data_IF_884742115777
#
_entry.id   IF_884742115777
#
_cell.length_a   1.000
_cell.length_b   1.000
_cell.length_c   1.000
_cell.angle_alpha   90.00
_cell.angle_beta   90.00
_cell.angle_gamma   90.00
#
_symmetry.space_group_name_H-M   'P 1'
#
loop_
_entity.id
_entity.type
_entity.pdbx_description
1 polymer ?
#
# COMPACT_ATOMS: atom_id res chain seq x y z
N UNK A 1 37.85 -40.14 40.06
CA UNK A 1 36.16 -38.98 40.40
C UNK A 1 36.08 -39.00 38.62
N UNK A 2 34.95 -39.67 38.29
CA UNK A 2 34.91 -39.82 36.64
C UNK A 2 33.89 -38.30 36.07
N UNK A 3 34.39 -38.01 35.09
CA UNK A 3 33.60 -38.34 33.86
C UNK A 3 34.14 -37.78 32.28
N UNK A 4 33.97 -38.28 31.45
CA UNK A 4 34.04 -39.07 30.25
C UNK A 4 33.93 -38.11 29.26
N UNK A 5 34.56 -38.39 27.93
CA UNK A 5 34.31 -37.47 26.52
C UNK A 5 33.46 -36.51 26.22
N UNK A 6 33.74 -35.66 25.81
CA UNK A 6 33.14 -35.67 23.75
C UNK A 6 34.30 -34.78 23.18
N UNK A 7 35.30 -35.38 22.16
CA UNK A 7 35.91 -34.26 21.38
C UNK A 7 34.58 -34.25 20.19
N UNK A 8 34.69 -33.19 19.51
CA UNK A 8 33.61 -33.67 18.17
C UNK A 8 35.05 -32.51 17.39
N UNK A 9 35.99 -33.02 16.28
CA UNK A 9 36.44 -32.67 15.26
C UNK A 9 35.82 -32.14 14.01
N UNK A 10 35.92 -30.85 13.61
CA UNK A 10 36.09 -30.75 11.97
C UNK A 10 35.04 -30.29 10.97
N UNK A 11 35.35 -29.55 10.87
CA UNK A 11 34.87 -29.31 8.78
C UNK A 11 34.08 -29.46 7.89
N UNK A 12 33.21 -28.28 7.60
CA UNK A 12 33.29 -28.24 6.45
C UNK A 12 31.84 -28.92 5.30
N UNK A 13 30.98 -28.18 5.08
CA UNK A 13 29.95 -28.32 4.23
C UNK A 13 29.05 -27.19 3.88
N UNK A 14 29.53 -26.46 3.19
CA UNK A 14 28.41 -25.97 1.65
C UNK A 14 26.96 -24.92 2.11
N UNK A 15 27.79 -23.86 2.10
CA UNK A 15 26.46 -23.04 1.20
C UNK A 15 25.75 -23.59 0.81
N UNK A 16 23.92 -24.30 0.98
CA UNK A 16 23.20 -24.79 -0.03
C UNK A 16 22.90 -22.94 -0.05
N UNK A 17 23.43 -22.47 -1.67
CA UNK A 17 22.73 -21.60 -2.83
C UNK A 17 21.72 -21.88 -3.16
N UNK A 18 20.63 -22.29 -2.44
CA UNK A 18 18.87 -22.73 -3.26
C UNK A 18 18.59 -21.37 -4.31
N UNK A 19 19.04 -21.30 -5.35
CA UNK A 19 18.45 -21.03 -6.38
C UNK A 19 17.25 -21.81 -6.37
N UNK A 20 16.26 -21.49 -5.74
CA UNK A 20 14.54 -21.64 -6.23
C UNK A 20 14.23 -21.09 -7.47
N UNK A 21 14.76 -20.85 -8.70
CA UNK A 21 14.14 -19.81 -9.58
C UNK A 21 12.64 -20.41 -9.98
N UNK A 22 11.83 -19.91 -8.44
CA UNK A 22 10.12 -20.29 -8.56
C UNK A 22 9.91 -18.91 -9.68
N UNK A 23 9.49 -19.30 -10.95
CA UNK A 23 8.63 -18.32 -11.24
C UNK A 23 7.65 -17.30 -10.61
N UNK A 24 8.13 -16.29 -10.21
CA UNK A 24 7.31 -15.12 -9.57
C UNK A 24 7.04 -14.91 -10.81
N UNK A 25 5.37 -15.82 -11.08
CA UNK A 25 3.91 -15.69 -11.36
C UNK A 25 3.40 -14.50 -10.68
N UNK A 26 3.84 -13.14 -11.53
CA UNK A 26 3.45 -11.62 -11.19
C UNK A 26 1.86 -12.02 -11.27
N UNK A 27 0.86 -12.59 -10.42
CA UNK A 27 -0.36 -12.37 -10.32
C UNK A 27 -0.54 -11.27 -9.71
N UNK A 28 -0.86 -10.04 -11.10
CA UNK A 28 -0.18 -8.65 -10.71
C UNK A 28 -1.16 -8.23 -9.05
N UNK A 29 -0.64 -8.20 -8.46
CA UNK A 29 -1.31 -7.73 -6.88
C UNK A 29 -2.41 -6.83 -7.00
N UNK A 30 -3.79 -6.97 -7.34
CA UNK A 30 -4.67 -5.84 -7.22
C UNK A 30 -4.45 -6.16 -5.76
N UNK A 31 -3.78 -5.29 -5.01
CA UNK A 31 -4.06 -4.67 -4.19
C UNK A 31 -5.37 -3.75 -3.80
N UNK A 32 -6.42 -4.63 -3.21
CA UNK A 32 -7.56 -3.52 -3.10
C UNK A 32 -7.01 -2.13 -2.90
N UNK A 33 -6.68 -1.31 -3.71
CA UNK A 33 -6.46 0.13 -2.69
C UNK A 33 -7.65 0.49 -1.73
N UNK A 34 -7.53 1.09 -0.84
CA UNK A 34 -8.23 1.95 -0.36
C UNK A 34 -9.07 2.63 -1.36
N UNK A 35 -10.41 2.94 -1.21
CA UNK A 35 -10.97 4.07 -2.10
C UNK A 35 -10.38 5.40 -1.98
N UNK A 36 -9.57 5.63 -2.71
CA UNK A 36 -8.28 6.62 -2.57
C UNK A 36 -9.12 8.05 -2.87
N UNK A 37 -8.45 8.90 -2.21
CA UNK A 37 -8.63 10.30 -3.25
C UNK A 37 -7.41 10.43 -3.85
N UNK A 38 -8.12 10.84 -4.83
CA UNK A 38 -7.44 11.28 -7.06
C UNK A 38 -7.81 12.39 -6.98
N UNK A 39 -6.74 14.01 -7.35
CA UNK A 39 -7.03 14.89 -8.49
C UNK A 39 -6.47 14.57 -9.60
N UNK A 40 -7.28 14.98 -10.39
CA UNK A 40 -6.93 14.87 -11.81
C UNK A 40 -5.80 16.11 -12.01
N UNK A 41 -5.02 15.82 -13.20
CA UNK A 41 -3.25 17.02 -13.28
C UNK A 41 -3.24 16.63 -14.72
N UNK A 42 -2.69 17.84 -15.08
CA UNK A 42 -1.92 18.19 -16.34
C UNK A 42 -1.15 18.99 -16.41
N UNK A 43 0.01 19.75 -17.53
CA UNK A 43 0.45 20.63 -17.37
C UNK A 43 -0.22 21.83 -17.32
N UNK A 44 -1.64 21.61 -18.59
CA UNK A 44 -2.32 22.82 -18.90
C UNK A 44 -3.66 22.78 -18.14
N UNK A 45 -3.59 23.26 -17.17
CA UNK A 45 -4.98 23.57 -15.94
C UNK A 45 -6.29 23.65 -16.95
N UNK A 46 -6.28 23.92 -18.17
CA UNK A 46 -7.44 23.30 -18.85
C UNK A 46 -7.75 22.46 -19.90
N UNK A 47 -6.70 21.20 -19.61
CA UNK A 47 -6.55 20.08 -20.11
C UNK A 47 -7.96 19.22 -19.50
N UNK A 48 -8.12 18.72 -20.82
CA UNK A 48 -9.19 17.43 -20.56
C UNK A 48 -8.85 16.27 -20.17
N UNK A 49 -9.03 15.68 -18.92
CA UNK A 49 -8.31 13.90 -19.18
C UNK A 49 -9.57 13.14 -19.32
N UNK A 50 -8.77 12.08 -20.28
CA UNK A 50 -9.84 11.24 -20.80
C UNK A 50 -10.29 10.28 -19.66
N UNK A 51 -11.73 9.96 -19.36
CA UNK A 51 -12.24 8.47 -18.77
C UNK A 51 -12.25 7.16 -19.77
N UNK A 52 -11.92 6.30 -19.41
CA UNK A 52 -11.71 5.01 -20.38
C UNK A 52 -12.53 3.81 -19.73
N UNK A 53 -12.81 2.92 -20.90
CA UNK A 53 -13.93 2.01 -20.75
C UNK A 53 -12.83 0.64 -19.94
N UNK A 54 -11.52 1.04 -20.13
CA UNK A 54 -10.28 0.36 -20.08
C UNK A 54 -9.17 0.70 -19.68
N UNK A 55 -8.07 0.08 -18.95
CA UNK A 55 -6.95 0.67 -18.75
C UNK A 55 -5.67 0.63 -20.41
N UNK A 56 -6.25 1.28 -21.00
CA UNK A 56 -5.72 0.98 -22.10
C UNK A 56 -6.47 2.32 -23.04
N UNK A 57 -4.94 3.26 -23.36
CA UNK A 57 -5.79 4.61 -24.70
C UNK A 57 -6.02 3.83 -26.12
N UNK A 58 -6.43 2.76 -26.31
CA UNK A 58 -7.25 2.26 -27.59
C UNK A 58 -9.11 2.18 -27.04
N UNK A 59 -9.06 2.18 -25.74
CA UNK A 59 -10.67 1.51 -25.45
C UNK A 59 -11.54 2.60 -25.33
N UNK A 60 -12.37 2.77 -25.35
CA UNK A 60 -13.86 3.71 -25.93
C UNK A 60 -14.01 4.57 -24.60
N UNK A 61 -13.58 5.78 -25.22
CA UNK A 61 -13.75 7.30 -24.03
C UNK A 61 -15.32 7.04 -23.71
N UNK A 62 -15.49 7.38 -22.50
CA UNK A 62 -16.25 7.51 -21.38
C UNK A 62 -16.86 8.67 -21.66
N UNK A 63 -15.98 9.71 -21.46
CA UNK A 63 -16.06 11.20 -21.30
C UNK A 63 -14.73 11.88 -20.35
N UNK A 64 -14.65 12.90 -20.01
CA UNK A 64 -13.34 13.35 -19.51
C UNK A 64 -13.87 13.59 -18.06
N UNK A 65 -12.56 14.22 -17.82
CA UNK A 65 -12.75 14.73 -16.21
C UNK A 65 -11.78 16.35 -16.55
N UNK A 66 -11.58 17.53 -15.92
CA UNK A 66 -10.89 18.45 -16.18
C UNK A 66 -9.99 18.69 -14.61
N UNK A 67 -8.49 19.57 -15.06
CA UNK A 67 -7.71 19.56 -14.32
C UNK A 67 -8.43 20.15 -12.85
N UNK A 68 -7.90 19.55 -11.93
CA UNK A 68 -8.44 19.78 -10.48
C UNK A 68 -9.25 18.96 -9.74
N UNK A 69 -10.16 18.42 -10.91
CA UNK A 69 -11.24 17.45 -10.04
C UNK A 69 -11.05 16.42 -9.66
N UNK A 70 -11.40 16.58 -8.44
CA UNK A 70 -11.66 15.27 -7.27
C UNK A 70 -12.32 13.61 -8.07
N UNK A 71 -11.44 13.06 -7.92
CA UNK A 71 -12.43 11.90 -8.06
C UNK A 71 -11.49 10.68 -6.90
N UNK A 72 -12.29 9.21 -7.10
CA UNK A 72 -11.96 8.51 -5.41
C UNK A 72 -11.56 7.26 -6.83
N UNK A 73 -10.17 7.52 -6.21
CA UNK A 73 -9.53 5.70 -6.66
C UNK A 73 -10.01 4.60 -6.43
N UNK A 74 -10.53 3.56 -7.13
CA UNK A 74 -11.05 2.16 -7.07
C UNK A 74 -10.06 1.11 -6.80
N UNK A 75 -9.48 1.18 -7.89
CA UNK A 75 -8.42 0.12 -8.40
C UNK A 75 -7.37 0.49 -9.45
N UNK A 76 -6.20 0.10 -9.24
CA UNK A 76 -4.99 0.20 -10.04
C UNK A 76 -4.17 -0.95 -10.75
N UNK A 77 -4.15 -0.66 -12.14
CA UNK A 77 -4.08 -1.60 -12.71
C UNK A 77 -2.45 -1.45 -13.61
N UNK A 78 -1.37 -2.27 -14.20
CA UNK A 78 -0.27 -1.74 -15.58
C UNK A 78 -1.56 -1.91 -16.34
N UNK A 79 -1.24 -1.12 -17.23
CA UNK A 79 -2.04 -1.22 -18.92
C UNK A 79 -0.93 -1.41 -19.83
N UNK A 80 -2.07 -2.30 -21.00
CA UNK A 80 -0.65 -2.55 -21.99
C UNK A 80 0.33 -1.68 -22.48
N UNK A 81 0.20 -0.37 -22.29
CA UNK A 81 0.41 0.67 -22.67
C UNK A 81 2.59 1.28 -21.71
N UNK A 82 2.26 0.36 -20.64
CA UNK A 82 3.42 0.43 -19.70
C UNK A 82 2.91 1.07 -18.50
N UNK A 83 1.70 2.15 -18.81
CA UNK A 83 1.42 2.90 -17.96
C UNK A 83 0.43 2.25 -16.63
N UNK A 84 0.74 3.13 -15.18
CA UNK A 84 -0.40 2.62 -14.34
C UNK A 84 -1.39 3.11 -14.54
N UNK A 85 -2.84 2.84 -14.50
CA UNK A 85 -3.94 3.17 -14.83
C UNK A 85 -5.28 2.93 -13.16
N UNK A 86 -5.83 4.27 -13.22
CA UNK A 86 -6.73 4.17 -12.09
C UNK A 86 -8.35 3.78 -11.93
N UNK A 87 -8.45 3.14 -11.92
CA UNK A 87 -10.08 2.93 -12.20
C UNK A 87 -10.86 4.00 -10.73
N UNK A 88 -11.65 4.50 -11.23
CA UNK A 88 -11.86 6.06 -10.83
C UNK A 88 -13.41 6.24 -10.74
N UNK A 89 -13.92 6.79 -9.76
CA UNK A 89 -15.11 7.22 -9.91
C UNK A 89 -15.32 8.79 -9.52
N UNK A 90 -16.04 9.50 -10.42
CA UNK A 90 -15.97 11.19 -10.50
C UNK A 90 -17.66 11.61 -8.93
N UNK A 91 -17.21 11.90 -8.04
CA UNK A 91 -17.94 12.10 -7.13
C UNK A 91 -19.36 12.60 -7.12
N UNK A 92 -19.43 13.60 -7.88
CA UNK A 92 -20.39 14.42 -8.65
C UNK A 92 -21.27 13.95 -9.95
N UNK A 93 -20.69 13.16 -10.82
CA UNK A 93 -21.55 12.26 -12.16
C UNK A 93 -22.10 10.92 -11.14
N UNK A 94 -21.03 10.42 -10.60
CA UNK A 94 -20.75 8.97 -10.41
C UNK A 94 -20.42 7.96 -11.29
N UNK A 95 -19.99 8.85 -12.17
CA UNK A 95 -18.84 7.84 -14.01
C UNK A 95 -17.73 7.09 -12.99
N UNK A 96 -17.73 6.12 -13.32
CA UNK A 96 -16.64 4.98 -13.59
C UNK A 96 -16.18 4.91 -14.23
N UNK A 97 -14.59 4.81 -14.55
CA UNK A 97 -13.78 4.27 -15.82
C UNK A 97 -12.54 4.37 -15.34
N UNK A 98 -11.62 4.20 -15.96
CA UNK A 98 -10.02 4.04 -16.05
C UNK A 98 -9.49 5.27 -16.73
N UNK A 99 -8.43 6.18 -15.69
CA UNK A 99 -7.70 7.64 -16.06
C UNK A 99 -5.80 7.17 -15.95
N UNK A 100 -5.76 7.12 -16.89
CA UNK A 100 -3.73 7.12 -16.97
C UNK A 100 -3.66 7.73 -15.49
N UNK A 101 -2.44 6.81 -14.78
CA UNK A 101 -1.91 7.59 -13.86
C UNK A 101 -0.83 8.51 -13.90
N UNK A 102 -0.53 9.10 -14.81
CA UNK A 102 0.53 10.05 -15.01
C UNK A 102 -0.82 11.85 -14.69
N UNK A 103 -1.61 11.50 -14.76
CA UNK A 103 -2.89 12.43 -15.14
C UNK A 103 -3.82 11.84 -13.57
N UNK A 104 -3.33 11.03 -12.55
CA UNK A 104 -3.93 11.25 -11.17
C UNK A 104 -2.76 11.88 -10.43
N UNK A 105 -3.26 12.45 -9.35
CA UNK A 105 -2.30 12.96 -8.11
C UNK A 105 -3.03 11.67 -6.95
N UNK A 106 -2.64 10.96 -6.50
CA UNK A 106 -3.35 10.32 -5.74
C UNK A 106 -2.68 10.52 -4.15
N UNK A 107 -3.89 11.55 -3.89
CA UNK A 107 -3.93 11.67 -2.52
C UNK A 107 -3.90 10.57 -1.47
N UNK A 108 -3.02 10.61 -0.58
CA UNK A 108 -2.47 9.27 0.32
C UNK A 108 -2.89 9.97 1.49
N UNK A 109 -3.45 9.29 2.10
CA UNK A 109 -4.29 9.57 3.49
C UNK A 109 -2.91 10.16 4.22
N UNK A 110 -3.22 10.89 5.57
CA UNK A 110 -2.22 10.32 6.93
C UNK A 110 -2.82 10.18 7.89
N UNK A 111 -1.69 9.35 8.66
CA UNK A 111 -2.32 9.10 10.03
C UNK A 111 -1.85 9.26 10.94
N UNK A 112 -1.68 9.42 12.79
CA UNK A 112 -0.86 10.11 13.80
C UNK A 112 -1.34 9.17 14.25
N UNK A 113 -0.12 8.57 14.97
CA UNK A 113 -0.57 7.51 15.78
C UNK A 113 -1.23 7.74 17.29
N UNK A 114 -1.54 7.60 17.82
CA UNK A 114 -2.44 7.66 19.26
C UNK A 114 -2.31 6.57 20.10
N UNK A 115 -2.06 6.40 21.29
CA UNK A 115 -2.39 5.55 22.75
C UNK A 115 -3.16 5.99 23.57
N UNK A 116 -3.48 5.89 24.87
CA UNK A 116 -3.94 6.36 26.09
C UNK A 116 -2.37 6.80 26.76
N UNK A 117 -1.42 6.04 27.19
CA UNK A 117 -0.02 6.02 27.48
C UNK A 117 0.83 7.09 26.34
N UNK A 118 1.05 7.87 26.32
CA UNK A 118 2.09 8.94 25.32
C UNK A 118 2.87 8.51 25.07
N UNK A 119 3.79 7.55 25.83
CA UNK A 119 5.00 6.72 25.87
C UNK A 119 4.74 5.12 25.12
N UNK A 120 3.95 4.88 24.68
CA UNK A 120 3.57 3.97 24.36
C UNK A 120 4.07 3.61 23.27
N UNK A 121 4.37 2.25 22.61
CA UNK A 121 5.21 1.71 21.52
C UNK A 121 3.71 0.99 21.06
N UNK A 122 3.67 1.60 19.75
CA UNK A 122 3.06 0.89 18.66
C UNK A 122 3.55 -0.13 17.46
N UNK A 123 3.56 -1.80 17.83
CA UNK A 123 3.60 -2.46 16.78
C UNK A 123 3.75 -2.10 15.63
N UNK A 124 4.71 -2.08 14.45
CA UNK A 124 4.42 -2.14 13.55
C UNK A 124 4.48 -3.79 12.64
N UNK A 125 3.82 -4.09 12.00
CA UNK A 125 3.97 -5.76 12.02
C UNK A 125 3.83 -6.30 10.12
N UNK A 126 4.32 -7.61 9.71
CA UNK A 126 4.33 -7.54 9.13
C UNK A 126 3.02 -8.18 8.42
N UNK A 127 1.89 -8.28 8.96
CA UNK A 127 0.42 -8.24 8.30
C UNK A 127 -0.46 -7.96 9.14
N UNK A 128 -1.61 -8.05 8.65
CA UNK A 128 -2.65 -7.60 9.58
C UNK A 128 -3.37 -8.46 10.48
N UNK A 129 -2.55 -8.98 11.35
CA UNK A 129 -2.75 -10.08 12.29
C UNK A 129 -1.88 -9.82 13.75
N UNK A 130 -2.37 -9.46 14.76
CA UNK A 130 -1.73 -9.24 16.20
C UNK A 130 -0.86 -10.29 16.80
N UNK A 131 -0.38 -11.32 16.04
CA UNK A 131 0.54 -12.10 16.27
C UNK A 131 1.55 -12.40 15.25
N UNK A 132 1.64 -11.26 14.32
CA UNK A 132 2.57 -11.55 12.93
C UNK A 132 3.94 -10.79 13.32
N UNK A 133 4.54 -10.87 12.60
CA UNK A 133 6.38 -10.67 12.76
C UNK A 133 6.74 -9.16 13.16
N UNK A 134 7.16 -8.62 14.34
CA UNK A 134 6.82 -7.41 14.70
C UNK A 134 8.03 -6.78 13.67
N UNK A 135 7.78 -5.46 12.09
CA UNK A 135 8.97 -5.11 12.28
C UNK A 135 9.35 -4.05 12.47
N UNK A 136 9.29 -3.51 13.47
CA UNK A 136 9.67 -2.29 14.42
C UNK A 136 8.38 -1.94 15.16
N UNK A 137 8.24 -0.66 15.68
CA UNK A 137 7.57 0.28 15.92
C UNK A 137 7.74 1.79 15.95
N UNK A 138 6.36 2.28 16.16
CA UNK A 138 6.74 3.85 16.59
C UNK A 138 5.94 4.29 17.59
N UNK A 139 5.79 5.54 18.14
CA UNK A 139 5.17 6.23 18.93
C UNK A 139 4.25 7.25 19.02
N UNK A 140 3.44 7.54 20.14
CA UNK A 140 2.45 8.53 20.02
C UNK A 140 3.17 9.59 19.26
N UNK A 141 2.08 10.07 18.60
CA UNK A 141 1.89 11.16 18.02
C UNK A 141 3.48 11.32 16.04
N UNK A 142 3.90 10.11 16.52
CA UNK A 142 4.43 9.91 14.82
C UNK A 142 3.35 10.06 13.83
N UNK A 143 3.83 10.58 12.75
CA UNK A 143 2.60 10.82 11.65
C UNK A 143 3.27 9.70 10.27
N UNK A 144 2.06 8.75 9.64
CA UNK A 144 2.55 7.87 8.98
C UNK A 144 1.53 8.15 7.57
N UNK A 145 2.34 7.67 6.53
CA UNK A 145 0.84 7.81 5.15
C UNK A 145 0.29 6.20 5.60
N UNK A 146 -0.77 6.69 5.05
CA UNK A 146 -1.84 5.08 5.19
C UNK A 146 -1.74 4.35 3.51
N UNK A 147 -1.55 3.94 3.42
CA UNK A 147 -1.29 2.83 1.87
C UNK A 147 -2.46 2.20 1.14
N UNK A 148 -3.29 1.36 2.77
CA UNK A 148 -4.14 0.53 2.71
C UNK A 148 -4.81 -0.29 3.93
N UNK A 149 -5.67 -0.95 3.88
CA UNK A 149 -6.74 -1.09 4.95
C UNK A 149 -7.60 -2.48 4.63
N UNK A 150 -7.41 -3.39 5.63
CA UNK A 150 -8.23 -4.60 5.08
C UNK A 150 -8.09 -5.10 6.68
N UNK A 151 -9.18 -6.34 6.72
CA UNK A 151 -9.46 -6.89 8.05
C UNK A 151 -8.69 -7.73 8.40
N UNK A 152 -8.68 -7.41 9.84
CA UNK A 152 -7.41 -8.42 10.49
C UNK A 152 -7.98 -9.57 11.03
N UNK A 153 -7.23 -10.98 11.13
CA UNK A 153 -7.18 -12.37 11.85
C UNK A 153 -8.15 -11.79 13.35
N UNK A 154 -7.85 -11.00 13.87
CA UNK A 154 -8.79 -10.49 14.87
C UNK A 154 -10.12 -9.23 14.76
N UNK A 155 -10.98 -9.53 13.50
CA UNK A 155 -11.90 -8.38 13.20
C UNK A 155 -11.44 -6.93 13.57
N UNK A 156 -10.29 -6.97 13.80
CA UNK A 156 -9.91 -4.86 13.99
C UNK A 156 -9.86 -4.74 12.45
N UNK A 157 -9.91 -3.56 11.79
CA UNK A 157 -9.52 -2.88 10.62
C UNK A 157 -8.21 -2.62 10.89
N UNK A 158 -7.05 -2.82 10.17
CA UNK A 158 -5.44 -2.77 9.81
C UNK A 158 -5.24 -1.72 8.98
N UNK A 159 -4.59 -1.07 9.19
CA UNK A 159 -3.66 0.12 8.12
C UNK A 159 -2.40 -0.09 7.87
N UNK A 160 -2.07 -0.64 6.70
CA UNK A 160 -0.51 -0.69 5.99
C UNK A 160 -0.24 0.82 5.41
N UNK A 161 0.66 0.81 6.39
CA UNK A 161 1.63 2.19 6.58
C UNK A 161 2.73 2.53 6.28
N UNK A 162 3.10 3.77 5.63
CA UNK A 162 4.62 3.93 5.54
C UNK A 162 5.19 5.24 6.50
N UNK A 163 6.23 4.75 7.32
CA UNK A 163 6.71 6.01 7.68
C UNK A 163 7.81 6.80 6.85
N UNK A 164 7.54 8.27 6.96
CA UNK A 164 7.63 8.95 5.89
C UNK A 164 9.26 9.17 6.13
N UNK A 165 9.92 9.31 7.37
CA UNK A 165 11.67 9.17 8.17
C UNK A 165 12.44 8.58 7.62
N UNK A 166 11.83 7.01 8.17
CA UNK A 166 12.67 5.96 7.90
C UNK A 166 12.77 5.11 6.91
N UNK A 167 11.21 5.07 6.08
CA UNK A 167 10.89 4.29 5.00
C UNK A 167 10.14 3.15 5.42
N UNK A 168 9.75 2.77 6.44
CA UNK A 168 9.36 1.52 7.13
C UNK A 168 7.98 1.48 6.56
N UNK A 169 7.42 0.08 6.26
CA UNK A 169 6.34 -0.02 5.74
C UNK A 169 5.97 -1.25 6.42
N UNK A 170 4.42 -1.45 7.06
CA UNK A 170 4.13 -2.61 7.79
C UNK A 170 2.55 -2.40 7.88
N UNK A 171 2.00 -2.46 8.79
CA UNK A 171 0.66 -3.21 9.38
C UNK A 171 0.72 -2.69 11.17
N UNK A 172 -0.65 -1.50 10.81
CA UNK A 172 -0.59 -0.92 12.16
C UNK A 172 -2.47 -1.09 12.43
N UNK A 173 -2.70 -1.90 13.52
CA UNK A 173 -4.31 -1.62 14.04
C UNK A 173 -5.00 -0.55 13.96
N UNK A 174 -5.99 -0.13 13.34
CA UNK A 174 -6.60 1.17 13.34
C UNK A 174 -6.96 1.60 14.67
N UNK A 175 -7.10 0.91 15.74
CA UNK A 175 -7.42 1.45 16.88
C UNK A 175 -6.69 2.31 17.60
N UNK A 176 -4.60 2.14 16.66
CA UNK A 176 -4.24 3.39 17.37
C UNK A 176 -3.57 3.96 16.45
N UNK A 177 -4.81 4.74 15.32
CA UNK A 177 -4.85 5.43 14.28
C UNK A 177 -5.82 6.31 14.24
N UNK A 178 -5.34 7.50 14.39
CA UNK A 178 -6.25 8.73 14.14
C UNK A 178 -5.69 9.13 12.04
N UNK A 179 -6.74 8.50 11.60
CA UNK A 179 -6.67 9.46 9.93
C UNK A 179 -6.83 10.59 9.93
N UNK A 180 -5.90 11.45 9.35
CA UNK A 180 -5.89 12.89 8.97
C UNK A 180 -6.26 13.41 7.65
N UNK A 181 -7.26 14.02 6.93
CA UNK A 181 -7.43 14.38 6.00
C UNK A 181 -6.65 15.31 5.02
#
# INVERSE_FOLDING_TARGET
MSKTLTMMKRLTGKFVLAVAATAVVLVGSVFPALAGEGILKADDPKAQINLRESASTSSRSLGYGLVGDRVTTLDQVKGTDGYVWYKVKFPKSGSVGWVRGDFVQVVTPEGILQAEDPQAQINLRQDANPNSTKLGYGVVGDRVLILGSKKGTDNYTWYKVKFPKSGAVGWIRGTFLRVTQ
#
